data_IF_788682185060
#
_entry.id   IF_788682185060
#
_cell.length_a   1.000
_cell.length_b   1.000
_cell.length_c   1.000
_cell.angle_alpha   90.00
_cell.angle_beta   90.00
_cell.angle_gamma   90.00
#
_symmetry.space_group_name_H-M   'P 1'
#
loop_
_entity.id
_entity.type
_entity.pdbx_description
1 polymer ?
#
# COMPACT_ATOMS: atom_id res chain seq x y z
N UNK A 1 25.41 -17.45 4.45
CA UNK A 1 24.04 -17.35 4.25
C UNK A 1 23.03 -15.91 4.97
N UNK A 2 22.59 -15.53 4.03
CA UNK A 2 21.82 -14.37 3.97
C UNK A 2 20.55 -14.33 5.07
N UNK A 3 21.46 -13.88 6.19
CA UNK A 3 19.94 -13.74 7.26
C UNK A 3 19.33 -12.50 6.70
N UNK A 4 18.01 -12.74 6.14
CA UNK A 4 17.00 -11.65 6.04
C UNK A 4 16.36 -11.10 7.37
N UNK A 5 17.21 -9.79 7.69
CA UNK A 5 16.53 -9.16 8.98
C UNK A 5 14.85 -9.16 9.29
N UNK A 6 15.28 -9.63 10.72
CA UNK A 6 13.33 -9.86 11.00
C UNK A 6 12.96 -8.32 10.62
N UNK A 7 12.21 -8.70 10.09
CA UNK A 7 10.77 -7.16 10.10
C UNK A 7 10.50 -6.62 11.31
N UNK A 8 11.03 -5.29 11.33
CA UNK A 8 10.46 -4.52 12.75
C UNK A 8 8.98 -4.70 12.53
N UNK A 9 8.03 -4.54 13.44
CA UNK A 9 6.50 -5.41 13.65
C UNK A 9 6.02 -3.48 14.19
N UNK A 10 7.04 -2.69 14.34
CA UNK A 10 6.60 -1.41 14.64
C UNK A 10 6.39 -0.67 13.18
N UNK A 11 7.77 -0.55 12.56
CA UNK A 11 7.62 0.01 11.00
C UNK A 11 6.79 -0.50 10.19
N UNK A 12 6.48 -2.23 10.38
CA UNK A 12 5.75 -2.88 9.47
C UNK A 12 4.51 -2.24 9.57
N UNK A 13 3.77 -2.20 11.10
CA UNK A 13 2.49 -2.12 11.55
C UNK A 13 1.95 -0.77 11.05
N UNK A 14 3.08 0.37 11.37
CA UNK A 14 2.78 2.12 11.02
C UNK A 14 3.07 2.05 9.45
N UNK A 15 3.32 1.09 9.12
CA UNK A 15 3.91 1.42 7.56
C UNK A 15 2.58 1.16 6.74
N UNK A 16 1.76 -0.47 6.87
CA UNK A 16 0.78 -0.30 6.25
C UNK A 16 -0.84 -0.38 7.07
N UNK A 17 -1.04 0.44 8.27
CA UNK A 17 -1.94 1.51 8.50
C UNK A 17 -1.56 2.77 7.36
N UNK A 18 -0.66 3.55 7.32
CA UNK A 18 -0.28 4.30 6.43
C UNK A 18 -0.51 4.58 5.06
N UNK A 19 -0.02 3.63 4.85
CA UNK A 19 -0.40 3.19 2.86
C UNK A 19 -1.21 2.57 2.82
N UNK A 20 -2.57 1.94 3.67
CA UNK A 20 -3.88 2.09 3.72
C UNK A 20 -5.03 3.00 3.61
N UNK A 21 -4.06 4.13 4.30
CA UNK A 21 -5.17 5.41 4.71
C UNK A 21 -6.31 5.28 5.74
N UNK A 22 -6.13 4.36 6.80
CA UNK A 22 -6.95 3.29 7.87
C UNK A 22 -6.80 4.54 8.87
N UNK A 23 -8.12 4.79 9.15
CA UNK A 23 -8.38 5.50 10.69
C UNK A 23 -7.90 4.80 12.00
N UNK A 24 -6.98 5.53 12.36
CA UNK A 24 -6.31 4.99 14.10
C UNK A 24 -6.72 5.69 15.04
N UNK A 25 -6.82 5.24 15.83
CA UNK A 25 -7.50 5.49 17.36
C UNK A 25 -5.49 5.72 18.09
N UNK A 26 -5.19 6.52 18.75
CA UNK A 26 -3.99 6.63 19.24
C UNK A 26 -4.58 7.08 20.50
N UNK A 27 -4.38 6.38 21.42
CA UNK A 27 -4.38 6.23 23.39
C UNK A 27 -2.96 7.07 23.57
N UNK A 28 -2.74 8.07 24.25
CA UNK A 28 -1.72 8.45 25.11
C UNK A 28 -1.76 8.44 26.51
N UNK A 29 -0.48 8.81 26.81
CA UNK A 29 -0.22 8.60 28.19
C UNK A 29 -0.86 8.82 29.32
N UNK A 30 -1.33 10.15 29.24
CA UNK A 30 -2.15 11.17 29.70
C UNK A 30 -3.59 10.40 29.75
N UNK A 31 -4.22 9.45 28.94
CA UNK A 31 -5.57 9.03 28.68
C UNK A 31 -6.21 9.52 27.56
N UNK A 32 -5.82 10.88 26.80
CA UNK A 32 -6.16 11.30 25.96
C UNK A 32 -6.03 10.65 24.87
N UNK A 33 -7.19 10.39 24.13
CA UNK A 33 -7.82 9.58 22.24
C UNK A 33 -7.56 10.88 21.60
N UNK A 34 -6.64 10.37 20.70
CA UNK A 34 -6.65 11.19 19.08
C UNK A 34 -6.98 10.30 18.08
N UNK A 35 -7.88 10.73 17.08
CA UNK A 35 -8.56 9.69 16.28
C UNK A 35 -7.60 10.62 14.56
N UNK A 36 -7.60 9.39 13.96
CA UNK A 36 -7.00 10.10 12.23
C UNK A 36 -6.25 9.34 11.53
N UNK A 37 -5.76 9.83 10.98
CA UNK A 37 -4.89 8.97 9.71
C UNK A 37 -3.19 9.02 10.07
N UNK A 38 -2.64 8.36 9.99
CA UNK A 38 -0.98 8.08 9.95
C UNK A 38 -0.56 8.85 8.64
N UNK A 39 -0.05 10.27 8.39
CA UNK A 39 0.47 10.68 7.04
C UNK A 39 2.09 10.01 7.30
N UNK A 40 2.83 10.28 8.03
CA UNK A 40 3.89 9.66 8.23
C UNK A 40 4.62 9.22 9.68
N UNK A 41 5.51 8.96 9.98
CA UNK A 41 6.26 8.53 10.95
C UNK A 41 7.73 8.30 11.09
N UNK A 42 8.50 8.37 12.04
CA UNK A 42 9.80 8.47 11.92
C UNK A 42 10.42 7.21 13.30
N UNK A 43 11.83 7.68 13.71
CA UNK A 43 11.97 6.64 14.88
C UNK A 43 10.98 7.28 16.49
N UNK A 44 11.26 8.60 16.32
CA UNK A 44 10.12 8.99 17.54
C UNK A 44 9.32 9.90 17.91
N UNK A 45 8.84 9.97 16.58
CA UNK A 45 7.20 10.77 16.44
C UNK A 45 6.64 9.92 15.37
N UNK A 46 4.70 10.15 15.40
CA UNK A 46 3.93 10.12 14.41
C UNK A 46 3.14 11.29 14.15
N UNK A 47 3.04 11.53 12.39
CA UNK A 47 2.45 12.42 12.13
C UNK A 47 0.72 12.20 11.84
N UNK A 48 -0.05 12.80 12.77
CA UNK A 48 -1.24 12.23 12.45
C UNK A 48 -2.36 13.25 12.18
N UNK A 49 -3.23 12.79 10.55
CA UNK A 49 -3.78 14.19 10.40
C UNK A 49 -5.08 13.60 10.25
N UNK A 50 -6.25 14.40 10.97
CA UNK A 50 -7.45 14.50 10.82
C UNK A 50 -8.20 15.94 10.46
N UNK A 51 -9.09 15.99 9.26
CA UNK A 51 -9.57 17.29 8.88
C UNK A 51 -8.51 17.97 8.34
N UNK A 52 -7.86 17.87 7.33
CA UNK A 52 -6.65 18.72 6.92
C UNK A 52 -5.89 19.22 8.43
N UNK A 53 -6.00 18.81 9.12
CA UNK A 53 -5.07 19.41 10.53
C UNK A 53 -3.97 18.17 10.69
N UNK A 54 -2.66 18.95 10.98
CA UNK A 54 -1.52 18.21 11.28
C UNK A 54 -1.17 18.46 12.69
N UNK A 55 -1.17 17.00 13.26
CA UNK A 55 -0.20 16.73 14.59
C UNK A 55 0.47 16.27 14.67
N UNK A 56 1.72 16.66 15.12
CA UNK A 56 3.03 15.96 15.47
C UNK A 56 3.02 14.84 16.86
N UNK A 57 2.72 13.85 16.94
CA UNK A 57 2.31 12.90 18.17
C UNK A 57 3.85 12.13 18.69
N UNK A 58 4.26 12.39 19.87
CA UNK A 58 6.07 12.21 20.11
C UNK A 58 5.23 10.29 20.83
N UNK A 59 6.32 9.73 20.56
CA UNK A 59 6.47 8.14 20.33
C UNK A 59 6.33 7.82 21.99
N UNK A 60 6.54 8.32 23.28
CA UNK A 60 7.14 8.74 24.66
C UNK A 60 5.80 9.26 25.19
N UNK A 61 4.57 9.66 24.43
CA UNK A 61 3.77 10.11 25.01
C UNK A 61 2.59 9.27 24.60
N UNK A 62 3.07 7.78 23.68
CA UNK A 62 1.79 7.38 23.33
C UNK A 62 1.66 5.62 23.89
N UNK A 63 0.80 5.25 24.66
CA UNK A 63 0.29 4.48 25.25
C UNK A 63 -0.31 2.94 24.38
N UNK A 64 -0.84 3.69 23.23
CA UNK A 64 -1.50 2.38 22.54
C UNK A 64 -1.62 3.00 20.59
N UNK A 65 -1.91 1.89 19.53
CA UNK A 65 -2.03 2.43 18.54
C UNK A 65 -3.44 1.41 18.36
N UNK A 66 -4.28 1.63 17.75
CA UNK A 66 -5.51 0.71 17.32
C UNK A 66 -5.48 0.74 15.83
N UNK A 67 -5.50 0.29 15.35
CA UNK A 67 -6.21 0.19 13.38
C UNK A 67 -7.72 -0.39 13.66
N UNK A 68 -8.87 0.42 12.85
CA UNK A 68 -9.70 0.16 12.44
C UNK A 68 -9.81 -0.59 11.65
N UNK A 69 -8.82 -1.58 11.63
CA UNK A 69 -9.24 -3.07 10.33
C UNK A 69 -10.07 -4.19 10.80
N UNK A 70 -11.37 -3.99 10.38
CA UNK A 70 -11.94 -5.64 10.05
C UNK A 70 -11.20 -6.03 9.43
N UNK A 71 -10.19 -7.63 9.61
CA UNK A 71 -9.89 -8.77 9.31
C UNK A 71 -9.43 -8.65 7.81
N UNK A 72 -8.56 -7.96 7.41
CA UNK A 72 -7.65 -7.92 6.31
C UNK A 72 -6.17 -9.02 7.04
N UNK A 73 -6.40 -10.08 7.01
CA UNK A 73 -4.50 -11.16 7.35
C UNK A 73 -4.26 -10.79 6.26
N UNK A 74 -2.86 -10.66 6.58
CA UNK A 74 -1.67 -10.34 5.42
C UNK A 74 -1.23 -11.89 5.13
N UNK A 75 -2.37 -12.18 4.01
CA UNK A 75 -1.62 -13.43 3.55
C UNK A 75 -0.62 -13.11 2.66
N UNK A 76 0.84 -13.62 3.04
CA UNK A 76 1.81 -13.84 2.14
C UNK A 76 1.56 -13.98 0.48
N UNK A 77 1.40 -12.73 -0.19
CA UNK A 77 1.55 -13.11 -1.66
C UNK A 77 2.63 -13.16 -2.13
N UNK A 78 3.18 -14.77 -2.59
CA UNK A 78 4.61 -14.89 -3.41
C UNK A 78 4.42 -14.07 -4.74
N UNK A 79 5.64 -13.36 -4.68
CA UNK A 79 6.45 -13.06 -6.05
C UNK A 79 6.46 -14.11 -7.33
N UNK A 80 5.88 -14.06 -8.46
CA UNK A 80 5.81 -15.10 -9.39
C UNK A 80 5.27 -14.61 -10.54
N UNK A 81 5.77 -13.40 -11.15
CA UNK A 81 4.99 -12.87 -12.43
C UNK A 81 6.21 -13.89 -13.65
N UNK A 82 5.59 -15.35 -14.11
CA UNK A 82 5.67 -15.24 -15.74
C UNK A 82 4.90 -14.58 -16.47
N UNK A 83 6.11 -14.37 -17.05
CA UNK A 83 5.16 -13.43 -18.69
C UNK A 83 4.63 -14.35 -19.48
N UNK A 84 3.51 -14.25 -20.16
CA UNK A 84 3.56 -15.23 -21.23
C UNK A 84 4.30 -13.89 -22.64
N UNK A 85 5.42 -14.87 -23.28
CA UNK A 85 5.94 -14.12 -24.20
C UNK A 85 4.89 -14.38 -25.38
N UNK A 86 4.03 -13.78 -25.91
CA UNK A 86 3.60 -13.95 -26.88
C UNK A 86 4.54 -14.03 -28.75
N UNK A 87 4.68 -14.88 -28.84
CA UNK A 87 5.48 -15.19 -30.39
C UNK A 87 4.02 -14.87 -31.69
N UNK A 88 4.24 -13.68 -32.62
CA UNK A 88 3.83 -13.51 -33.64
C UNK A 88 4.89 -13.06 -34.58
N UNK A 89 4.17 -14.01 -35.46
CA UNK A 89 5.44 -14.07 -36.56
C UNK A 89 4.24 -13.58 -38.08
N UNK A 90 4.56 -12.30 -37.98
CA UNK A 90 3.91 -11.47 -39.45
C UNK A 90 3.37 -12.11 -40.86
N UNK A 91 1.96 -11.65 -41.18
CA UNK A 91 1.52 -11.84 -42.61
C UNK A 91 2.23 -10.51 -43.32
N UNK A 92 2.68 -10.96 -44.50
CA UNK A 92 2.94 -10.38 -45.94
C UNK A 92 2.67 -11.20 -46.80
N UNK A 93 1.74 -10.27 -47.18
CA UNK A 93 1.40 -11.04 -48.99
C UNK A 93 -0.01 -10.62 -49.36
N UNK A 94 -0.08 -9.28 -49.41
CA UNK A 94 -1.04 -8.58 -50.76
C UNK A 94 -0.65 -8.61 -51.93
N UNK A 95 -2.10 -9.12 -52.73
CA UNK A 95 -1.57 -9.08 -54.12
C UNK A 95 -3.67 -8.92 -55.04
N UNK A 96 -3.67 -8.12 -55.04
CA UNK A 96 -5.16 -7.52 -55.49
C UNK A 96 -6.02 -8.17 -56.84
N UNK A 97 -7.15 -8.42 -57.11
CA UNK A 97 -8.16 -8.94 -58.37
C UNK A 97 -9.27 -8.62 -57.38
N UNK A 98 -10.28 -7.71 -57.87
CA UNK A 98 -10.75 -7.03 -59.31
C UNK A 98 -12.44 -7.28 -59.19
N UNK A 99 -12.98 -6.23 -59.28
CA UNK A 99 -14.44 -6.47 -59.20
C UNK A 99 -15.03 -5.22 -60.55
N UNK A 100 -15.71 -5.24 -60.99
CA UNK A 100 -16.03 -4.91 -61.74
C UNK A 100 -17.28 -4.20 -61.87
N UNK A 101 -17.78 -2.98 -62.46
CA UNK A 101 -19.24 -2.14 -62.05
C UNK A 101 -20.07 -2.54 -63.70
N UNK A 102 -21.33 -3.18 -63.48
CA UNK A 102 -22.01 -3.45 -64.27
C UNK A 102 -23.49 -2.96 -63.99
N UNK A 103 -24.30 -1.95 -64.45
CA UNK A 103 -25.20 -1.55 -65.02
C UNK A 103 -26.61 -1.03 -64.06
#
# INVERSE_FOLDING_TARGET
>A
MDSKPAQNIQDTFLNTVRKDKSAVTIYLVSGVKLTGKIRSFDKYSVLLENNAQEQLIFKHAISTVVSTRGGGVHTDRPHGTHAPVSREHGTEGASAVGGTVGS
#
